data_IF_211293026753
#
_entry.id   IF_211293026753
#
_cell.length_a   1.000
_cell.length_b   1.000
_cell.length_c   1.000
_cell.angle_alpha   90.00
_cell.angle_beta   90.00
_cell.angle_gamma   90.00
#
_symmetry.space_group_name_H-M   'P 1'
#
loop_
_entity.id
_entity.type
_entity.pdbx_description
1 polymer ?
#
# COMPACT_ATOMS: atom_id res chain seq x y z
N UNK A 1 13.33 16.91 -30.92
CA UNK A 1 12.84 16.64 -29.38
C UNK A 1 13.67 15.17 -29.10
N UNK A 2 14.66 15.59 -27.78
CA UNK A 2 14.91 14.31 -27.69
C UNK A 2 14.00 13.46 -27.01
N UNK A 3 14.24 11.85 -27.59
CA UNK A 3 13.28 10.72 -28.03
C UNK A 3 12.88 10.71 -26.18
N UNK A 4 11.52 10.43 -25.80
CA UNK A 4 10.90 9.50 -24.82
C UNK A 4 11.51 8.76 -23.71
N UNK A 5 12.73 9.11 -23.06
CA UNK A 5 13.07 8.07 -21.91
C UNK A 5 12.29 7.36 -21.44
N UNK A 6 12.21 6.44 -21.32
CA UNK A 6 11.31 5.30 -20.55
C UNK A 6 11.89 4.63 -19.21
N UNK A 7 11.91 4.58 -18.04
CA UNK A 7 12.55 3.58 -16.62
C UNK A 7 11.08 3.03 -16.14
N UNK A 8 11.76 1.93 -15.97
CA UNK A 8 11.02 0.86 -15.28
C UNK A 8 11.50 0.17 -14.11
N UNK A 9 10.65 -0.29 -13.23
CA UNK A 9 11.00 -1.39 -12.26
C UNK A 9 10.73 -2.56 -12.60
N UNK A 10 12.01 -3.47 -12.11
CA UNK A 10 11.66 -4.87 -11.71
C UNK A 10 11.69 -5.22 -10.32
N UNK A 11 10.86 -6.07 -9.84
CA UNK A 11 10.60 -6.53 -8.18
C UNK A 11 10.12 -8.26 -8.19
N UNK A 12 11.14 -9.06 -7.53
CA UNK A 12 11.17 -10.40 -7.47
C UNK A 12 11.05 -10.73 -6.14
N UNK A 13 10.57 -12.29 -5.63
CA UNK A 13 11.00 -13.10 -4.93
C UNK A 13 10.89 -14.61 -4.82
N UNK A 14 12.17 -14.85 -4.32
CA UNK A 14 12.17 -16.41 -4.32
C UNK A 14 13.09 -16.77 -3.32
N UNK A 15 13.10 -18.03 -3.21
CA UNK A 15 13.95 -18.79 -2.23
C UNK A 15 15.45 -18.30 -2.21
N UNK A 16 16.18 -18.08 -1.61
CA UNK A 16 17.46 -17.62 -1.47
C UNK A 16 18.56 -18.27 -1.30
N UNK A 17 19.35 -17.89 -2.78
CA UNK A 17 20.52 -19.24 -3.24
C UNK A 17 21.61 -17.99 -4.04
N UNK A 18 22.78 -19.02 -3.72
CA UNK A 18 23.57 -17.85 -4.57
C UNK A 18 23.51 -17.86 -6.32
N UNK A 19 24.32 -16.64 -6.94
CA UNK A 19 24.24 -16.82 -8.21
C UNK A 19 22.32 -15.68 -8.48
N UNK A 20 21.76 -15.35 -7.61
CA UNK A 20 20.40 -14.85 -7.82
C UNK A 20 21.13 -13.15 -8.42
N UNK A 21 21.87 -12.69 -7.74
CA UNK A 21 21.88 -11.03 -8.23
C UNK A 21 22.78 -11.28 -9.66
N UNK A 22 23.36 -12.13 -9.92
CA UNK A 22 24.78 -13.04 -10.84
C UNK A 22 23.35 -12.56 -12.07
N UNK A 23 22.31 -13.49 -12.07
CA UNK A 23 21.37 -14.20 -12.74
C UNK A 23 20.62 -12.72 -13.57
N UNK A 24 20.16 -11.88 -12.74
CA UNK A 24 19.26 -10.73 -12.83
C UNK A 24 19.94 -10.01 -13.54
N UNK A 25 20.95 -9.53 -13.20
CA UNK A 25 22.51 -8.30 -13.50
C UNK A 25 22.61 -8.58 -15.01
N UNK A 26 22.85 -9.95 -15.30
CA UNK A 26 23.50 -10.81 -16.25
C UNK A 26 21.91 -10.73 -16.94
N UNK A 27 20.72 -10.51 -17.57
CA UNK A 27 20.30 -10.52 -18.47
C UNK A 27 19.96 -9.04 -18.83
N UNK A 28 20.17 -8.17 -17.47
CA UNK A 28 20.14 -6.81 -18.28
C UNK A 28 21.21 -6.11 -19.07
N UNK A 29 22.36 -6.85 -18.57
CA UNK A 29 23.31 -6.38 -18.92
C UNK A 29 23.55 -6.91 -20.71
N UNK A 30 23.09 -8.26 -20.80
CA UNK A 30 23.08 -8.62 -22.37
C UNK A 30 21.51 -7.82 -23.21
N UNK A 31 20.72 -7.46 -22.70
CA UNK A 31 20.01 -6.85 -23.11
C UNK A 31 20.29 -5.04 -23.23
N UNK A 32 21.50 -5.07 -23.04
CA UNK A 32 22.13 -3.58 -23.07
C UNK A 32 21.48 -2.39 -22.03
N UNK A 33 20.43 -2.74 -20.93
CA UNK A 33 19.88 -1.88 -19.94
C UNK A 33 21.12 -1.58 -19.07
N UNK A 34 20.79 -0.93 -18.92
CA UNK A 34 21.30 0.47 -17.58
C UNK A 34 20.65 -0.06 -16.09
N UNK A 35 21.04 -0.22 -14.86
CA UNK A 35 20.56 -0.17 -13.41
C UNK A 35 21.00 1.24 -13.40
N UNK A 36 19.90 1.74 -12.89
CA UNK A 36 19.75 3.29 -11.94
C UNK A 36 19.58 3.12 -10.41
N UNK A 37 19.48 2.27 -10.22
CA UNK A 37 18.84 1.63 -8.59
C UNK A 37 18.50 0.30 -8.73
N UNK A 38 19.31 -0.48 -7.44
CA UNK A 38 19.36 -1.65 -7.02
C UNK A 38 19.15 -2.12 -5.46
N UNK A 39 18.11 -2.31 -5.59
CA UNK A 39 18.26 -2.72 -3.48
C UNK A 39 17.22 -4.60 -3.21
N UNK A 40 18.46 -5.21 -2.47
CA UNK A 40 18.39 -6.59 -2.71
C UNK A 40 18.46 -6.82 -0.62
N UNK A 41 17.66 -7.53 -0.50
CA UNK A 41 17.42 -8.42 0.62
C UNK A 41 17.43 -9.96 0.76
N UNK A 42 18.24 -10.64 1.76
CA UNK A 42 18.33 -11.86 1.91
C UNK A 42 17.92 -11.84 3.69
N UNK A 43 16.35 -12.62 3.24
CA UNK A 43 16.06 -13.28 4.89
C UNK A 43 16.59 -14.87 5.32
N UNK A 44 17.50 -14.58 5.85
CA UNK A 44 18.13 -16.15 6.76
C UNK A 44 17.00 -16.77 7.47
N UNK A 45 15.95 -16.12 8.21
CA UNK A 45 15.06 -16.49 8.80
C UNK A 45 14.10 -17.11 7.57
N UNK A 46 13.71 -16.84 6.90
CA UNK A 46 12.72 -17.43 6.27
C UNK A 46 13.08 -18.02 4.84
N UNK A 47 14.13 -17.93 4.45
CA UNK A 47 14.75 -18.18 3.68
C UNK A 47 14.58 -17.44 2.09
N UNK A 48 13.75 -16.71 2.24
CA UNK A 48 13.86 -15.88 1.37
C UNK A 48 15.01 -14.46 0.70
N UNK A 49 14.69 -14.53 -0.52
CA UNK A 49 15.37 -13.27 -0.96
C UNK A 49 14.11 -12.25 -1.80
N UNK A 50 14.51 -10.85 -1.88
CA UNK A 50 13.89 -9.96 -2.40
C UNK A 50 15.09 -9.47 -3.44
N UNK A 51 14.90 -8.89 -4.29
CA UNK A 51 15.19 -7.40 -5.03
C UNK A 51 14.61 -6.59 -5.43
N UNK A 52 14.70 -5.35 -5.66
CA UNK A 52 13.54 -4.06 -6.25
C UNK A 52 15.00 -3.60 -7.43
N UNK A 53 14.28 -3.47 -8.47
CA UNK A 53 15.57 -3.09 -9.73
C UNK A 53 15.12 -1.80 -10.17
N UNK A 54 15.23 -0.39 -10.62
CA UNK A 54 15.06 0.39 -11.20
C UNK A 54 15.98 0.51 -12.29
N UNK A 55 15.62 0.70 -13.71
CA UNK A 55 16.58 0.12 -14.54
C UNK A 55 15.92 1.34 -16.17
N UNK A 56 16.87 1.65 -17.01
CA UNK A 56 16.84 2.53 -17.71
C UNK A 56 17.85 3.56 -18.37
N UNK A 57 17.72 4.23 -19.09
CA UNK A 57 16.30 4.95 -19.72
C UNK A 57 16.48 3.88 -20.87
N UNK A 58 14.97 3.15 -21.73
CA UNK A 58 14.30 2.72 -23.01
C UNK A 58 13.83 3.41 -23.57
N UNK A 59 13.76 3.09 -25.12
CA UNK A 59 13.50 3.67 -26.27
C UNK A 59 11.72 3.58 -26.43
N UNK A 60 11.27 2.60 -25.70
CA UNK A 60 9.66 2.40 -25.65
C UNK A 60 9.05 1.92 -24.04
N UNK A 61 8.41 2.07 -24.09
CA UNK A 61 7.84 1.60 -22.48
C UNK A 61 7.21 0.26 -22.89
N UNK A 62 7.38 -0.48 -23.63
CA UNK A 62 6.85 -2.02 -24.02
C UNK A 62 8.42 -2.55 -23.28
N UNK A 63 8.23 -3.82 -22.42
CA UNK A 63 9.22 -4.64 -21.87
C UNK A 63 8.93 -6.53 -22.32
N UNK A 64 8.19 -6.13 -23.48
CA UNK A 64 7.78 -7.50 -24.26
C UNK A 64 9.18 -8.76 -24.34
N UNK A 65 10.40 -7.98 -24.85
CA UNK A 65 11.55 -8.26 -24.74
C UNK A 65 12.43 -9.06 -23.71
N UNK A 66 11.95 -8.75 -22.48
CA UNK A 66 12.34 -8.95 -21.12
C UNK A 66 11.68 -10.32 -20.82
N UNK A 67 10.58 -10.69 -21.35
CA UNK A 67 9.93 -11.90 -20.59
C UNK A 67 10.62 -12.79 -21.03
N UNK A 68 10.71 -12.95 -22.11
CA UNK A 68 11.06 -14.73 -22.39
C UNK A 68 12.42 -14.84 -21.33
N UNK A 69 13.64 -13.47 -21.24
CA UNK A 69 14.82 -14.22 -20.16
C UNK A 69 14.37 -14.33 -19.00
N UNK A 70 13.14 -13.49 -18.83
CA UNK A 70 13.13 -13.54 -17.59
C UNK A 70 11.82 -14.82 -16.85
N UNK A 71 11.31 -14.86 -17.98
CA UNK A 71 10.54 -16.50 -17.85
C UNK A 71 11.64 -17.92 -17.34
N UNK A 72 12.81 -17.73 -18.37
CA UNK A 72 13.04 -18.74 -18.11
C UNK A 72 14.35 -18.69 -16.71
N UNK A 73 14.95 -17.37 -16.38
CA UNK A 73 15.17 -17.07 -14.69
C UNK A 73 14.11 -17.67 -13.68
N UNK A 74 12.92 -16.89 -14.13
CA UNK A 74 11.81 -17.39 -12.99
C UNK A 74 11.88 -18.80 -12.94
N UNK A 75 11.96 -19.71 -13.82
CA UNK A 75 12.00 -21.32 -14.26
C UNK A 75 12.61 -21.73 -12.98
N UNK A 76 14.37 -21.30 -13.55
CA UNK A 76 15.68 -21.14 -12.42
C UNK A 76 16.43 -21.52 -11.71
N UNK A 77 15.46 -20.04 -10.98
CA UNK A 77 15.62 -19.25 -9.86
C UNK A 77 14.55 -19.86 -9.20
N UNK A 78 13.45 -20.38 -9.47
CA UNK A 78 12.24 -20.88 -9.04
C UNK A 78 11.67 -19.39 -8.00
N UNK A 79 11.59 -18.43 -8.81
CA UNK A 79 10.49 -17.72 -8.48
C UNK A 79 9.71 -17.81 -8.12
N UNK A 80 9.00 -17.07 -7.04
CA UNK A 80 8.20 -17.05 -6.50
C UNK A 80 6.51 -16.87 -7.33
N UNK A 81 7.30 -15.14 -7.49
CA UNK A 81 7.00 -14.41 -8.93
C UNK A 81 8.12 -13.09 -9.11
N UNK A 82 7.65 -12.73 -10.14
CA UNK A 82 7.82 -11.31 -10.61
C UNK A 82 7.40 -10.14 -11.05
N UNK A 83 7.87 -8.92 -11.37
CA UNK A 83 6.75 -8.32 -11.60
C UNK A 83 7.96 -6.73 -12.48
N UNK A 84 7.55 -6.93 -13.90
CA UNK A 84 8.21 -5.46 -14.55
C UNK A 84 7.57 -4.63 -15.46
N UNK A 85 7.45 -2.94 -14.66
CA UNK A 85 6.61 -2.06 -14.82
C UNK A 85 7.15 -0.72 -15.09
N UNK A 86 6.33 -0.08 -15.91
CA UNK A 86 6.82 1.56 -16.19
C UNK A 86 6.54 1.93 -14.90
N UNK A 87 7.88 2.81 -14.40
CA UNK A 87 7.76 3.99 -13.30
C UNK A 87 6.41 4.81 -13.22
N UNK A 88 6.31 5.33 -14.61
CA UNK A 88 4.89 6.37 -15.02
C UNK A 88 3.75 5.47 -14.60
N UNK A 89 3.64 4.42 -14.55
CA UNK A 89 2.51 3.99 -14.27
C UNK A 89 1.98 3.70 -12.95
N UNK A 90 0.80 4.80 -12.72
CA UNK A 90 0.12 4.55 -11.49
C UNK A 90 -0.75 3.58 -10.90
N UNK A 91 -0.51 3.08 -10.04
CA UNK A 91 -1.26 2.09 -9.22
C UNK A 91 -2.76 2.18 -9.02
N UNK A 92 -3.30 1.22 -9.74
CA UNK A 92 -4.92 1.91 -9.73
C UNK A 92 -5.28 1.20 -8.08
N UNK A 93 -5.68 2.39 -7.79
CA UNK A 93 -6.23 2.25 -5.98
C UNK A 93 -7.59 2.43 -5.96
N UNK A 94 -8.35 1.85 -4.96
CA UNK A 94 -9.56 2.25 -4.63
C UNK A 94 -9.71 2.49 -3.03
N UNK A 95 -10.09 3.67 -2.48
CA UNK A 95 -10.04 4.18 -1.16
C UNK A 95 -11.63 4.06 -0.62
N UNK A 96 -11.51 3.22 0.12
CA UNK A 96 -12.82 3.31 1.41
C UNK A 96 -12.62 3.97 2.35
N UNK A 97 -13.38 4.80 3.01
CA UNK A 97 -13.78 5.55 3.68
C UNK A 97 -15.04 6.02 4.73
N UNK A 98 -15.35 5.94 5.87
CA UNK A 98 -16.15 6.21 6.71
C UNK A 98 -16.29 7.24 6.93
N UNK A 99 -16.54 7.76 8.34
CA UNK A 99 -17.44 9.33 8.29
C UNK A 99 -16.12 10.35 8.78
N UNK A 100 -14.55 9.82 8.99
CA UNK A 100 -13.41 11.12 9.37
C UNK A 100 -12.33 11.12 8.15
N UNK A 101 -12.52 12.02 7.47
CA UNK A 101 -11.90 12.65 6.41
C UNK A 101 -10.59 12.76 5.99
N UNK A 102 -9.49 12.90 7.04
CA UNK A 102 -8.45 13.41 7.39
C UNK A 102 -7.18 12.46 6.42
N UNK A 103 -6.96 11.14 6.40
CA UNK A 103 -6.70 10.25 5.79
C UNK A 103 -7.11 10.54 4.02
N UNK A 104 -8.58 10.32 3.60
CA UNK A 104 -8.81 10.79 2.51
C UNK A 104 -8.24 11.95 1.31
N UNK A 105 -8.59 13.05 2.59
CA UNK A 105 -8.19 14.36 1.43
C UNK A 105 -6.64 14.66 1.53
N UNK A 106 -5.72 13.78 2.97
CA UNK A 106 -4.62 14.08 2.21
C UNK A 106 -4.14 13.03 0.86
N UNK A 107 -4.64 11.89 0.83
CA UNK A 107 -4.30 10.98 0.13
C UNK A 107 -5.04 11.28 -1.03
N UNK A 108 -5.94 12.11 -1.44
CA UNK A 108 -6.33 13.19 -2.54
C UNK A 108 -5.42 13.90 -2.89
N UNK A 109 -5.23 14.69 -2.29
CA UNK A 109 -3.94 16.22 -2.69
C UNK A 109 -2.33 15.32 -2.80
N UNK A 110 -2.10 14.81 -2.54
CA UNK A 110 -0.99 13.87 -3.04
C UNK A 110 -0.78 13.46 -4.33
N UNK A 111 -2.23 12.45 -4.53
CA UNK A 111 -2.50 11.81 -5.62
C UNK A 111 -2.27 13.38 -6.73
N UNK A 112 -3.62 14.28 -6.54
CA UNK A 112 -3.56 15.31 -7.70
C UNK A 112 -2.08 16.30 -7.48
N UNK A 113 -1.30 16.59 -6.82
CA UNK A 113 -0.17 17.34 -7.06
C UNK A 113 1.21 16.10 -7.06
N UNK A 114 0.33 14.92 -7.77
CA UNK A 114 1.87 13.87 -8.52
C UNK A 114 3.12 13.24 -7.12
N UNK A 115 2.57 13.77 -5.91
CA UNK A 115 3.55 13.11 -5.17
C UNK A 115 3.41 11.93 -4.56
N UNK A 116 1.87 10.96 -5.13
CA UNK A 116 1.34 9.74 -5.21
C UNK A 116 1.41 9.10 -5.88
N UNK A 117 2.17 8.35 -6.72
CA UNK A 117 1.90 7.32 -8.00
C UNK A 117 0.64 6.31 -8.08
N UNK A 118 -0.59 7.09 -7.48
CA UNK A 118 -2.02 6.55 -7.75
C UNK A 118 -2.72 6.83 -8.74
N UNK A 119 -3.50 6.08 -9.23
CA UNK A 119 -4.85 6.53 -10.01
C UNK A 119 -5.70 5.77 -9.13
N UNK A 120 -6.60 6.96 -8.85
CA UNK A 120 -8.01 6.41 -7.65
C UNK A 120 -9.34 6.35 -9.03
N UNK A 121 -9.74 5.51 -9.65
CA UNK A 121 -11.10 5.23 -10.03
C UNK A 121 -12.24 5.58 -8.98
N UNK A 122 -12.48 5.12 -8.02
CA UNK A 122 -13.52 4.78 -7.21
C UNK A 122 -13.04 5.44 -5.58
N UNK A 123 -14.00 6.28 -5.32
CA UNK A 123 -13.81 5.61 -3.39
C UNK A 123 -15.29 5.60 -3.38
N UNK A 124 -15.55 4.40 -2.42
CA UNK A 124 -16.26 3.58 -1.92
C UNK A 124 -16.64 4.00 -0.09
N UNK A 125 -17.76 4.44 0.24
CA UNK A 125 -18.08 4.70 2.00
C UNK A 125 -19.50 4.21 2.25
N UNK A 126 -19.39 3.89 3.49
CA UNK A 126 -20.55 3.40 4.15
C UNK A 126 -21.84 4.82 4.66
N UNK A 127 -21.50 5.88 3.76
CA UNK A 127 -22.14 7.37 4.08
C UNK A 127 -21.66 8.03 3.21
N UNK A 128 -22.65 9.23 2.77
CA UNK A 128 -22.36 9.89 1.72
C UNK A 128 -21.77 11.48 2.53
N UNK A 129 -20.80 11.46 3.47
CA UNK A 129 -20.59 12.85 3.69
C UNK A 129 -18.97 13.16 2.79
N UNK A 130 -18.76 12.11 2.14
CA UNK A 130 -17.13 12.63 0.87
C UNK A 130 -17.85 12.78 -0.15
N UNK A 131 -18.98 12.51 -0.48
CA UNK A 131 -19.45 12.30 -2.21
C UNK A 131 -19.12 13.73 -2.82
N UNK A 132 -19.52 14.99 -1.98
CA UNK A 132 -19.01 16.75 -2.75
C UNK A 132 -17.56 16.08 -3.00
N UNK A 133 -16.51 15.80 -1.99
CA UNK A 133 -15.26 15.86 -2.32
C UNK A 133 -14.75 15.40 -3.07
N UNK A 134 -14.96 14.13 -3.86
CA UNK A 134 -14.86 13.28 -4.25
C UNK A 134 -15.21 13.93 -5.76
N UNK A 135 -16.69 14.45 -5.85
CA UNK A 135 -16.77 15.30 -7.34
C UNK A 135 -15.58 16.20 -7.33
N UNK A 136 -15.02 17.02 -6.50
CA UNK A 136 -13.99 18.17 -6.33
C UNK A 136 -13.31 17.37 -7.46
N UNK A 137 -12.32 16.19 -7.08
CA UNK A 137 -11.55 15.86 -7.95
C UNK A 137 -12.00 15.01 -9.24
N UNK A 138 -13.04 15.08 -8.98
CA UNK A 138 -13.43 14.36 -10.52
C UNK A 138 -13.62 12.63 -10.68
N UNK A 139 -13.72 12.07 -9.53
CA UNK A 139 -13.70 10.78 -9.14
C UNK A 139 -15.16 10.05 -8.43
N UNK A 140 -15.37 9.12 -9.56
CA UNK A 140 -16.28 8.29 -9.01
C UNK A 140 -16.84 8.18 -7.68
N UNK A 141 -17.88 8.33 -6.56
CA UNK A 141 -18.11 8.40 -5.57
C UNK A 141 -19.23 6.97 -5.29
N UNK A 142 -18.96 5.72 -4.58
CA UNK A 142 -20.15 5.01 -4.24
C UNK A 142 -20.55 4.68 -3.03
N UNK A 143 -21.83 5.44 -2.27
CA UNK A 143 -22.65 4.92 -1.24
C UNK A 143 -23.04 3.70 -1.20
N UNK A 144 -22.36 2.84 -0.08
CA UNK A 144 -22.54 1.59 0.14
C UNK A 144 -23.02 1.09 1.54
N UNK A 145 -24.17 1.77 2.16
CA UNK A 145 -24.75 1.29 2.76
C UNK A 145 -24.40 0.13 3.65
N UNK A 146 -24.12 0.06 4.62
CA UNK A 146 -24.20 -1.54 5.40
C UNK A 146 -24.73 -1.90 6.76
N UNK A 147 -25.53 -2.45 7.09
CA UNK A 147 -25.88 -3.68 8.30
C UNK A 147 -25.32 -4.92 8.93
N UNK A 148 -25.48 -5.31 9.53
CA UNK A 148 -24.90 -7.25 10.28
C UNK A 148 -25.82 -7.90 9.12
N UNK A 149 -26.70 -7.00 8.50
CA UNK A 149 -27.68 -8.64 7.56
C UNK A 149 -27.17 -8.37 6.22
N UNK A 150 -26.98 -6.64 5.68
CA UNK A 150 -26.51 -6.48 4.49
C UNK A 150 -25.08 -6.32 4.29
N UNK A 151 -23.90 -7.39 5.15
CA UNK A 151 -22.51 -6.85 5.15
C UNK A 151 -21.92 -7.61 4.20
N UNK A 152 -22.26 -8.87 3.62
CA UNK A 152 -21.95 -10.05 2.86
C UNK A 152 -22.19 -9.01 1.33
N UNK A 153 -23.32 -8.42 1.28
CA UNK A 153 -24.21 -8.34 -0.15
C UNK A 153 -23.30 -7.15 -0.46
N UNK A 154 -22.61 -5.79 0.29
CA UNK A 154 -22.02 -5.27 0.51
C UNK A 154 -20.47 -5.58 -0.10
N UNK A 155 -19.77 -6.23 0.71
CA UNK A 155 -18.52 -6.71 0.67
C UNK A 155 -18.19 -7.82 -1.12
N UNK A 156 -19.46 -8.48 -1.50
CA UNK A 156 -19.59 -8.79 -3.00
C UNK A 156 -19.82 -7.57 -3.87
N UNK A 157 -20.76 -6.50 -3.50
CA UNK A 157 -20.93 -5.34 -4.65
C UNK A 157 -19.14 -4.78 -4.66
N UNK A 158 -18.28 -4.57 -3.92
CA UNK A 158 -16.58 -3.91 -3.26
C UNK A 158 -15.95 -4.92 -4.24
N UNK A 159 -15.77 -6.02 -4.32
CA UNK A 159 -15.17 -6.95 -5.16
C UNK A 159 -15.82 -7.01 -6.22
N UNK A 160 -17.00 -7.05 -7.01
CA UNK A 160 -17.20 -6.79 -8.34
C UNK A 160 -17.06 -5.56 -8.69
N UNK A 161 -16.93 -4.28 -8.03
CA UNK A 161 -16.23 -2.63 -8.38
C UNK A 161 -14.85 -2.84 -8.59
N UNK A 162 -14.16 -3.82 -7.53
CA UNK A 162 -13.10 -3.82 -7.70
C UNK A 162 -12.48 -4.67 -9.38
N UNK A 163 -13.04 -5.45 -9.12
CA UNK A 163 -12.70 -6.45 -10.71
C UNK A 163 -13.12 -5.73 -12.21
N UNK A 164 -14.45 -4.60 -11.99
CA UNK A 164 -14.61 -3.89 -12.72
C UNK A 164 -13.84 -3.03 -13.34
N UNK A 165 -13.37 -2.13 -12.32
CA UNK A 165 -12.42 -0.91 -11.95
C UNK A 165 -11.06 -1.33 -12.26
N UNK A 166 -10.36 -2.51 -12.31
CA UNK A 166 -8.94 -3.29 -12.60
C UNK A 166 -8.20 -2.32 -11.66
N UNK A 167 -8.54 -2.37 -9.82
CA UNK A 167 -8.32 -1.80 -8.97
C UNK A 167 -7.05 -2.90 -8.63
N UNK A 168 -5.72 -2.61 -8.72
CA UNK A 168 -4.97 -3.11 -7.23
C UNK A 168 -4.22 -3.21 -6.12
N UNK A 169 -4.87 -2.23 -5.26
CA UNK A 169 -5.18 -1.46 -4.14
C UNK A 169 -6.20 -0.98 -3.77
N UNK A 170 -6.67 -1.86 -2.38
CA UNK A 170 -7.64 -1.05 -1.68
C UNK A 170 -7.02 -0.46 -0.63
N UNK A 171 -7.21 0.66 0.14
CA UNK A 171 -6.75 1.77 0.95
C UNK A 171 -8.12 1.96 1.82
N UNK A 172 -7.98 1.40 3.38
CA UNK A 172 -9.33 1.66 4.48
C UNK A 172 -8.41 3.19 4.87
N UNK A 173 -9.11 4.05 4.35
CA UNK A 173 -8.59 5.35 4.59
C UNK A 173 -10.11 5.96 6.21
N UNK A 174 -9.32 5.56 7.57
CA UNK A 174 -10.61 5.36 8.31
C UNK A 174 -11.55 4.69 8.42
N UNK A 175 -11.52 3.61 7.29
CA UNK A 175 -12.72 3.02 7.00
C UNK A 175 -13.04 1.85 8.47
N UNK A 176 -14.36 2.37 9.22
CA UNK A 176 -14.66 1.71 10.84
C UNK A 176 -15.16 -0.12 10.33
N UNK A 177 -15.93 -0.47 8.82
CA UNK A 177 -16.44 -1.35 9.37
C UNK A 177 -15.57 -2.17 9.09
N UNK A 178 -15.35 -3.65 10.21
CA UNK A 178 -14.11 -4.62 9.86
C UNK A 178 -14.62 -5.18 9.10
N UNK A 179 -13.84 -5.71 8.02
CA UNK A 179 -14.11 -6.12 6.76
C UNK A 179 -14.62 -8.04 7.28
N UNK A 180 -15.26 -8.61 6.24
CA UNK A 180 -14.70 -10.11 6.33
C UNK A 180 -13.73 -10.87 5.93
N UNK A 181 -13.50 -12.22 6.61
CA UNK A 181 -12.67 -13.28 6.28
C UNK A 181 -12.42 -13.39 4.79
N UNK A 182 -13.64 -13.56 4.19
CA UNK A 182 -13.96 -13.72 2.51
C UNK A 182 -13.50 -12.64 1.59
N UNK A 183 -13.75 -11.26 2.12
CA UNK A 183 -12.65 -9.89 1.25
C UNK A 183 -11.89 -10.42 1.93
N UNK A 184 -11.25 -10.32 2.91
CA UNK A 184 -9.53 -10.14 3.18
C UNK A 184 -8.90 -11.08 2.41
N UNK A 185 -9.34 -12.26 2.45
CA UNK A 185 -8.67 -13.74 1.62
C UNK A 185 -8.53 -13.19 -0.08
N UNK A 186 -9.63 -12.33 -0.63
CA UNK A 186 -10.07 -12.80 -1.63
C UNK A 186 -9.08 -10.98 -2.55
N UNK A 187 -8.57 -10.39 -1.44
CA UNK A 187 -7.80 -9.51 -1.29
C UNK A 187 -6.61 -9.19 -0.65
N UNK A 188 -6.16 -10.92 -0.32
CA UNK A 188 -4.98 -11.18 0.66
C UNK A 188 -3.65 -9.78 -0.44
N UNK A 189 -2.84 -9.52 0.91
CA UNK A 189 -2.00 -8.13 0.38
C UNK A 189 -2.06 -7.40 -0.63
N UNK A 190 -3.38 -7.10 -0.81
CA UNK A 190 -4.24 -5.74 -1.47
C UNK A 190 -4.52 -4.59 -0.27
N UNK A 191 -4.70 -4.90 0.57
CA UNK A 191 -5.48 -4.16 1.31
C UNK A 191 -4.90 -3.57 2.26
N UNK A 192 -4.45 -2.08 2.60
CA UNK A 192 -3.67 -1.39 3.36
C UNK A 192 -4.71 -0.64 4.20
N UNK A 193 -4.50 -0.88 5.73
CA UNK A 193 -5.11 -0.34 6.78
C UNK A 193 -4.35 1.13 7.52
N UNK A 194 -4.92 2.15 7.86
CA UNK A 194 -4.50 2.88 8.95
C UNK A 194 -5.12 2.46 10.23
N UNK A 195 -4.32 2.28 11.26
CA UNK A 195 -4.87 1.73 12.50
C UNK A 195 -3.54 2.86 13.54
N UNK A 196 -5.05 3.83 14.65
CA UNK A 196 -4.60 5.27 15.25
C UNK A 196 -3.64 4.81 16.59
N UNK A 197 -3.24 3.52 16.53
CA UNK A 197 -2.10 3.03 17.82
C UNK A 197 -1.07 2.63 16.94
N UNK A 198 -0.09 2.68 18.05
CA UNK A 198 1.14 1.67 18.18
C UNK A 198 0.55 0.50 18.72
N UNK A 199 0.49 -0.35 17.76
CA UNK A 199 -0.06 -1.67 18.26
C UNK A 199 0.91 -2.27 18.53
N UNK A 200 0.89 -3.10 19.69
CA UNK A 200 -0.59 -3.60 20.24
C UNK A 200 -1.29 -3.23 21.23
N UNK A 201 -0.85 -1.62 21.49
CA UNK A 201 -1.45 -0.67 22.65
C UNK A 201 -3.58 0.12 22.42
N UNK A 202 -3.35 0.41 23.22
CA UNK A 202 -4.83 0.86 23.29
C UNK A 202 -6.02 0.50 21.82
N UNK A 203 -6.50 -1.09 22.49
CA UNK A 203 -7.58 -1.30 21.43
C UNK A 203 -8.99 -0.74 21.70
N UNK A 204 -9.97 -0.53 20.83
CA UNK A 204 -11.26 -0.36 20.93
C UNK A 204 -11.40 1.08 20.15
N UNK A 205 -12.64 1.59 21.63
CA UNK A 205 -13.17 2.85 20.69
C UNK A 205 -12.31 4.05 21.53
N UNK A 206 -12.14 5.24 21.10
CA UNK A 206 -11.65 6.14 22.04
C UNK A 206 -10.36 6.53 22.16
N UNK A 207 -9.21 5.77 21.20
CA UNK A 207 -8.25 5.51 21.82
C UNK A 207 -7.11 6.79 22.00
N UNK A 208 -7.57 8.10 21.46
CA UNK A 208 -6.89 9.11 21.71
C UNK A 208 -7.43 9.25 23.35
N UNK A 209 -8.24 9.64 24.06
CA UNK A 209 -9.30 9.46 25.20
C UNK A 209 -8.21 8.84 26.42
N UNK A 210 -8.25 7.27 25.94
CA UNK A 210 -7.15 6.20 26.81
C UNK A 210 -5.96 6.57 26.41
N UNK A 211 -5.49 7.26 25.84
CA UNK A 211 -3.98 7.37 25.73
C UNK A 211 -4.23 9.11 26.91
N UNK A 212 -4.71 9.86 26.87
CA UNK A 212 -5.15 11.16 27.39
C UNK A 212 -5.44 10.78 29.12
N UNK A 213 -6.31 10.28 29.20
CA UNK A 213 -6.27 9.06 30.92
C UNK A 213 -4.71 8.68 31.16
N UNK A 214 -4.22 8.10 30.34
CA UNK A 214 -3.06 7.00 30.88
C UNK A 214 -1.88 8.12 31.25
N UNK A 215 -2.19 9.41 30.23
CA UNK A 215 -0.61 10.26 30.73
C UNK A 215 0.59 9.81 29.47
N UNK A 216 -0.15 9.68 28.43
CA UNK A 216 0.99 8.92 27.47
C UNK A 216 1.84 10.34 27.35
N UNK A 217 2.93 10.09 26.84
CA UNK A 217 4.12 10.85 26.13
C UNK A 217 4.64 10.90 24.99
N UNK A 218 3.53 9.42 23.86
CA UNK A 218 3.80 9.51 22.72
C UNK A 218 2.39 8.83 22.40
N UNK A 219 2.18 9.40 21.01
CA UNK A 219 1.10 8.41 20.35
C UNK A 219 2.05 8.29 19.05
N UNK A 220 1.30 7.36 18.25
CA UNK A 220 1.79 6.74 16.65
C UNK A 220 0.18 6.04 15.96
N UNK A 221 1.16 5.96 14.98
CA UNK A 221 0.03 5.04 14.10
C UNK A 221 0.87 4.07 13.31
N UNK A 222 0.22 3.39 12.86
CA UNK A 222 0.73 1.71 11.89
C UNK A 222 -0.31 1.58 10.73
N UNK A 223 0.26 1.61 9.61
CA UNK A 223 -0.29 1.38 8.14
C UNK A 223 0.43 -0.38 8.38
N UNK A 224 -0.24 -1.03 7.82
CA UNK A 224 -0.07 -2.34 7.60
C UNK A 224 -1.25 -3.38 6.91
N UNK A 225 -1.04 -4.13 6.12
CA UNK A 225 -1.75 -5.00 4.94
C UNK A 225 -2.88 -5.77 5.79
N UNK A 226 -4.01 -5.90 5.44
CA UNK A 226 -5.50 -6.56 6.15
C UNK A 226 -4.99 -7.52 6.22
N UNK A 227 -5.30 -8.79 7.15
CA UNK A 227 -5.60 -10.40 7.09
C UNK A 227 -7.04 -10.65 7.82
N UNK A 228 -7.42 -11.78 7.81
CA UNK A 228 -8.57 -11.83 8.84
C UNK A 228 -8.41 -11.91 10.19
N UNK A 229 -7.10 -11.65 10.26
CA UNK A 229 -7.15 -11.28 12.07
C UNK A 229 -6.72 -9.97 12.42
N UNK A 230 -7.81 -9.31 12.87
CA UNK A 230 -8.25 -7.74 13.09
C UNK A 230 -6.96 -7.02 13.64
N UNK A 231 -6.86 -6.49 12.54
CA UNK A 231 -5.26 -5.06 13.50
C UNK A 231 -3.78 -6.33 13.35
N UNK A 232 -3.76 -7.25 13.08
CA UNK A 232 -2.21 -8.11 13.24
C UNK A 232 -1.92 -8.28 12.12
N UNK A 233 -2.03 -7.61 10.72
CA UNK A 233 -1.44 -7.85 9.42
C UNK A 233 -0.23 -7.32 9.73
N UNK A 234 0.72 -7.26 8.58
CA UNK A 234 2.38 -7.72 8.37
C UNK A 234 2.42 -5.73 8.20
N UNK A 235 3.02 -5.38 9.13
CA UNK A 235 2.99 -3.78 8.94
C UNK A 235 3.98 -3.17 7.83
N UNK A 236 3.53 -2.16 7.19
CA UNK A 236 4.35 -1.47 6.16
C UNK A 236 5.11 -0.01 6.77
N UNK A 237 4.81 0.47 7.95
CA UNK A 237 5.13 1.91 8.25
C UNK A 237 4.55 1.97 9.68
N UNK A 238 5.38 2.69 10.74
CA UNK A 238 4.72 3.35 11.75
C UNK A 238 5.35 4.70 12.23
N UNK A 239 4.95 5.35 12.68
CA UNK A 239 5.86 6.89 13.39
C UNK A 239 5.14 7.10 14.61
N UNK A 240 5.55 8.18 15.52
CA UNK A 240 5.32 8.44 16.94
C UNK A 240 5.52 9.98 16.61
N UNK A 241 4.32 10.53 17.35
CA UNK A 241 4.21 12.26 18.17
C UNK A 241 4.61 12.16 19.16
N UNK A 242 5.23 13.10 20.32
CA UNK A 242 5.13 13.48 21.14
C UNK A 242 3.87 14.28 21.53
N UNK A 243 3.50 13.93 22.81
CA UNK A 243 2.73 14.76 23.28
C UNK A 243 3.25 15.45 24.51
N UNK A 244 2.24 16.00 25.46
CA UNK A 244 2.78 16.32 26.79
C UNK A 244 1.81 16.29 27.83
N UNK A 245 1.96 17.18 28.87
CA UNK A 245 0.43 17.31 30.01
C UNK A 245 -0.17 18.64 29.59
N UNK A 246 0.57 19.37 28.39
CA UNK A 246 -0.24 21.20 28.12
C UNK A 246 -1.50 20.84 27.10
N UNK A 247 -1.35 19.08 26.78
CA UNK A 247 -2.22 19.08 24.88
C UNK A 247 -3.78 18.38 26.04
N UNK A 248 -4.41 18.81 25.14
CA UNK A 248 -5.86 18.10 25.95
C UNK A 248 -6.64 17.12 24.62
N UNK A 249 -7.66 16.04 25.19
CA UNK A 249 -8.01 15.21 24.87
C UNK A 249 -7.84 15.46 23.10
N UNK A 250 -8.46 17.01 23.22
CA UNK A 250 -9.04 17.32 21.24
C UNK A 250 -7.40 17.36 20.50
N UNK A 251 -6.42 17.89 21.20
CA UNK A 251 -5.00 18.11 20.71
C UNK A 251 -4.18 17.18 20.44
N UNK A 252 -4.71 15.62 21.13
CA UNK A 252 -4.19 14.47 21.00
C UNK A 252 -4.46 13.66 20.01
N UNK A 253 -6.09 13.84 19.28
CA UNK A 253 -6.90 13.84 18.34
C UNK A 253 -6.23 14.03 16.96
N UNK A 254 -6.48 15.55 17.05
CA UNK A 254 -5.50 16.35 15.97
C UNK A 254 -3.98 15.68 15.98
N UNK A 255 -3.65 15.87 16.69
CA UNK A 255 -2.26 14.98 16.54
C UNK A 255 -1.97 13.43 15.54
N UNK A 256 -3.08 12.78 16.40
CA UNK A 256 -3.25 11.73 15.53
C UNK A 256 -3.47 11.93 14.70
N UNK A 257 -4.53 12.46 14.10
CA UNK A 257 -5.33 12.65 12.01
C UNK A 257 -3.62 13.21 11.37
N UNK A 258 -3.30 14.18 12.11
CA UNK A 258 -1.74 14.08 11.48
C UNK A 258 -0.93 12.99 11.02
N UNK A 259 -0.66 12.54 12.64
CA UNK A 259 0.64 11.29 11.92
C UNK A 259 -0.13 10.28 11.32
N UNK A 260 -1.48 10.06 11.41
CA UNK A 260 -2.40 8.37 10.49
C UNK A 260 -2.07 8.93 9.21
N UNK A 261 -2.39 9.89 8.33
CA UNK A 261 -2.32 11.05 7.10
C UNK A 261 -0.80 10.01 6.70
N UNK A 262 0.13 10.69 7.81
CA UNK A 262 1.74 10.74 6.79
C UNK A 262 2.05 9.18 6.93
N UNK A 263 1.13 8.25 7.84
CA UNK A 263 2.02 6.95 7.83
C UNK A 263 1.11 6.33 6.78
N UNK A 264 -0.27 6.73 6.32
CA UNK A 264 -0.93 5.92 5.68
C UNK A 264 -0.44 6.27 3.95
N UNK A 265 -0.06 7.64 3.89
CA UNK A 265 0.65 8.04 2.23
C UNK A 265 2.01 7.67 2.39
N UNK A 266 2.79 7.05 3.34
CA UNK A 266 4.06 6.74 2.98
C UNK A 266 3.86 5.26 2.44
N UNK A 267 3.31 4.43 3.53
CA UNK A 267 2.70 3.02 2.98
C UNK A 267 2.47 2.51 1.59
N UNK A 268 1.33 3.80 1.17
CA UNK A 268 0.37 3.62 0.22
C UNK A 268 1.38 3.88 -1.27
N UNK A 269 2.30 5.24 -0.90
CA UNK A 269 3.41 5.48 -1.64
C UNK A 269 4.66 4.59 -2.02
N UNK A 270 4.86 3.71 -1.14
CA UNK A 270 5.47 2.34 -0.88
C UNK A 270 5.30 1.33 -1.99
N UNK A 271 4.01 1.14 -1.62
CA UNK A 271 3.73 -0.18 -1.90
C UNK A 271 3.14 0.33 -3.65
N UNK A 272 2.79 1.84 -3.95
CA UNK A 272 2.61 1.80 -5.71
C UNK A 272 3.90 2.33 -6.14
N UNK A 273 5.07 1.99 -5.33
CA UNK A 273 6.55 2.51 -5.72
C UNK A 273 7.03 1.00 -5.76
N UNK A 274 6.43 -0.26 -5.90
CA UNK A 274 7.08 -1.53 -5.61
C UNK A 274 8.12 -2.18 -4.72
N UNK A 275 8.38 -0.72 -3.95
CA UNK A 275 8.77 -0.90 -2.67
C UNK A 275 8.66 -1.85 -1.25
N UNK A 276 7.44 -2.34 -1.26
CA UNK A 276 6.96 -3.18 0.03
C UNK A 276 6.90 -4.52 -0.37
N UNK A 277 7.42 -5.67 0.56
CA UNK A 277 7.49 -6.85 -0.56
C UNK A 277 6.89 -8.13 0.86
N UNK A 278 5.87 -8.81 0.61
CA UNK A 278 5.32 -9.50 1.66
C UNK A 278 6.36 -10.85 2.02
N UNK A 279 6.71 -11.06 3.74
CA UNK A 279 7.59 -11.95 4.37
C UNK A 279 6.80 -12.43 5.38
N UNK A 280 5.50 -13.73 4.97
CA UNK A 280 5.09 -14.13 5.79
C UNK A 280 4.34 -13.18 6.42
N UNK A 281 4.25 -12.96 7.97
CA UNK A 281 3.60 -12.00 9.18
C UNK A 281 4.55 -10.58 9.13
N UNK A 282 5.31 -10.68 8.18
CA UNK A 282 6.45 -8.83 8.27
C UNK A 282 6.79 -8.98 6.62
N UNK A 283 6.81 -7.13 6.84
CA UNK A 283 7.06 -6.84 5.20
C UNK A 283 8.97 -6.27 5.31
N UNK A 284 9.41 -6.54 4.07
CA UNK A 284 10.20 -5.94 3.51
C UNK A 284 9.86 -4.71 2.78
N UNK A 285 11.03 -3.80 3.11
CA UNK A 285 10.40 -2.03 2.81
C UNK A 285 11.20 -1.38 2.70
N UNK A 286 11.77 -1.09 0.95
CA UNK A 286 13.00 -0.79 0.66
C UNK A 286 13.18 0.77 0.26
N UNK A 287 13.29 1.66 1.53
CA UNK A 287 12.81 2.63 1.09
C UNK A 287 13.90 3.48 1.35
#
# INVERSE_FOLDING_TARGET
MAPATHDHILTLSCPDKSGIVHAVTGVFAAQKLNILDLQQFSDPVSEKFFMRVHFGPTETESTEHLKAPFDALAADLQLDWYRIRPVARKLRTLIMVSKIGHCLNDLLFRAKSGQLPIDIPLIVSNHNEFQGLAGNYGIEFRHLPVTKDTKAQQEEEILRLVKEKDVELVVLARYMQVLSPKLCEAMSGKIINIHHSFLPSFKGAKPYHQAYERGVKIIGATAHFVTADLDEGPIIEQRIARVDHGMSPKDLVEEGSNIESQVLAAAVKWTAEGRVFLNKTKTVVFN
#
